data_IF_913032637150
#
_entry.id   IF_913032637150
#
_cell.length_a   1.000
_cell.length_b   1.000
_cell.length_c   1.000
_cell.angle_alpha   90.00
_cell.angle_beta   90.00
_cell.angle_gamma   90.00
#
_symmetry.space_group_name_H-M   'P 1'
#
loop_
_entity.id
_entity.type
_entity.pdbx_description
1 polymer ?
#
# COMPACT_ATOMS: atom_id res chain seq x y z
N UNK A 1 -21.64 8.54 31.72
CA UNK A 1 -20.42 7.73 31.98
C UNK A 1 -19.12 8.01 30.86
N UNK A 2 -18.21 8.41 31.40
CA UNK A 2 -17.54 8.81 30.61
C UNK A 2 -16.30 7.37 30.01
N UNK A 3 -16.11 7.55 29.18
CA UNK A 3 -15.47 6.25 28.50
C UNK A 3 -13.88 6.84 27.83
N UNK A 4 -12.42 6.24 28.78
CA UNK A 4 -11.50 7.10 28.37
C UNK A 4 -10.50 6.08 27.26
N UNK A 5 -10.90 4.76 27.12
CA UNK A 5 -10.12 4.06 25.89
C UNK A 5 -11.65 2.95 25.57
N UNK A 6 -10.97 2.64 24.17
CA UNK A 6 -11.37 1.59 23.58
C UNK A 6 -10.97 0.52 22.79
N UNK A 7 -11.16 -0.68 23.71
CA UNK A 7 -9.83 -1.57 22.74
C UNK A 7 -11.31 -2.73 21.86
N UNK A 8 -10.54 -2.32 20.69
CA UNK A 8 -11.50 -2.51 19.54
C UNK A 8 -11.03 -4.09 18.54
N UNK A 9 -11.05 -4.95 17.87
CA UNK A 9 -10.78 -5.78 17.01
C UNK A 9 -10.55 -5.09 15.28
N UNK A 10 -10.18 -5.30 14.86
CA UNK A 10 -9.62 -4.61 13.46
C UNK A 10 -10.72 -4.03 12.52
N UNK A 11 -11.64 -4.38 12.95
CA UNK A 11 -13.15 -3.70 12.28
C UNK A 11 -13.29 -2.21 12.68
N UNK A 12 -12.73 -2.37 13.94
CA UNK A 12 -12.94 -0.81 14.62
C UNK A 12 -12.32 0.24 13.95
N UNK A 13 -10.79 -0.16 13.40
CA UNK A 13 -9.79 0.93 12.70
C UNK A 13 -10.68 1.78 11.88
N UNK A 14 -11.94 1.69 11.34
CA UNK A 14 -12.63 2.14 9.97
C UNK A 14 -12.43 3.86 10.59
N UNK A 15 -12.40 5.00 9.48
CA UNK A 15 -12.00 6.61 9.28
C UNK A 15 -13.15 6.69 10.21
N UNK A 16 -14.56 6.59 10.26
CA UNK A 16 -15.78 7.34 10.52
C UNK A 16 -15.18 6.92 12.09
N UNK A 17 -14.64 5.72 13.17
CA UNK A 17 -14.58 5.52 14.25
C UNK A 17 -13.25 6.56 14.91
N UNK A 18 -12.33 6.30 13.94
CA UNK A 18 -11.35 7.18 14.09
C UNK A 18 -11.52 8.62 14.33
N UNK A 19 -12.12 9.35 13.74
CA UNK A 19 -12.15 10.65 13.40
C UNK A 19 -13.51 10.74 14.46
N UNK A 20 -14.49 9.85 15.03
CA UNK A 20 -15.55 10.09 16.12
C UNK A 20 -14.48 10.38 17.38
N UNK A 21 -13.48 9.10 17.99
CA UNK A 21 -12.98 9.04 18.73
C UNK A 21 -12.33 9.98 18.76
N UNK A 22 -11.78 10.52 18.41
CA UNK A 22 -10.58 11.87 17.69
C UNK A 22 -11.31 13.32 18.50
N UNK A 23 -12.51 13.43 17.37
CA UNK A 23 -13.57 14.37 18.65
C UNK A 23 -14.11 14.55 19.80
N UNK A 24 -14.23 13.10 20.09
CA UNK A 24 -14.84 12.72 21.85
C UNK A 24 -13.22 12.39 22.77
N UNK A 25 -12.21 13.14 22.58
CA UNK A 25 -10.87 12.55 23.38
C UNK A 25 -11.48 11.16 23.93
N UNK A 26 -11.39 10.04 23.25
CA UNK A 26 -11.05 8.66 23.05
C UNK A 26 -9.84 8.08 22.70
N UNK A 27 -9.30 7.31 23.11
CA UNK A 27 -8.11 6.49 23.18
C UNK A 27 -8.57 5.43 22.32
N UNK A 28 -8.74 4.91 21.04
CA UNK A 28 -8.75 3.68 20.32
C UNK A 28 -7.89 3.18 19.73
N UNK A 29 -7.54 1.96 20.83
CA UNK A 29 -6.50 1.15 20.12
C UNK A 29 -7.22 -0.08 19.54
N UNK A 30 -7.06 0.00 18.18
CA UNK A 30 -7.42 -1.29 16.94
C UNK A 30 -6.25 -1.44 16.48
N UNK A 31 -6.26 -3.12 16.02
CA UNK A 31 -5.68 -3.20 14.51
C UNK A 31 -5.72 -2.67 13.53
N UNK A 32 -5.20 -2.48 12.62
CA UNK A 32 -5.09 -1.44 11.36
C UNK A 32 -5.62 -2.61 10.65
N UNK A 33 -6.51 -2.62 9.11
CA UNK A 33 -6.89 -3.57 8.21
C UNK A 33 -5.69 -3.55 7.48
N UNK A 34 -5.37 -5.10 7.05
CA UNK A 34 -3.71 -5.15 6.28
C UNK A 34 -4.37 -4.61 5.12
N UNK A 35 -5.35 -4.34 4.73
CA UNK A 35 -6.01 -3.84 3.14
C UNK A 35 -5.32 -2.22 3.03
N UNK A 36 -5.06 -1.67 4.51
CA UNK A 36 -5.08 -0.47 4.60
C UNK A 36 -3.13 -0.03 4.45
N UNK A 37 -2.74 -1.11 5.09
CA UNK A 37 -0.96 -1.14 5.01
C UNK A 37 -0.24 -1.97 3.66
N UNK A 38 -1.43 -3.18 3.69
CA UNK A 38 -0.21 -3.98 2.34
C UNK A 38 -1.41 -4.01 0.90
N UNK A 39 -2.34 -3.07 0.81
CA UNK A 39 -3.30 -2.76 0.16
C UNK A 39 -4.05 -4.60 -0.46
N UNK A 40 -4.84 -4.51 -1.45
CA UNK A 40 -5.64 -5.23 -2.02
C UNK A 40 -4.55 -6.28 -2.83
N UNK A 41 -3.37 -6.73 -2.34
CA UNK A 41 -2.66 -7.17 -3.32
C UNK A 41 -2.16 -8.82 -2.49
N UNK A 42 -2.18 -9.66 -3.00
CA UNK A 42 -2.07 -11.08 -2.38
C UNK A 42 -0.45 -11.55 -2.31
N UNK A 43 -0.42 -11.92 -0.99
CA UNK A 43 0.98 -11.95 -0.48
C UNK A 43 1.84 -12.69 -1.15
N UNK A 44 1.33 -13.79 -2.03
CA UNK A 44 1.55 -14.29 -3.63
C UNK A 44 2.53 -13.45 -4.67
N UNK A 45 2.04 -12.48 -4.60
CA UNK A 45 2.61 -11.60 -5.38
C UNK A 45 3.99 -11.72 -5.35
N UNK A 46 4.67 -11.60 -4.17
CA UNK A 46 6.24 -11.05 -3.74
C UNK A 46 6.74 -9.82 -4.08
N UNK A 47 5.64 -8.85 -3.71
CA UNK A 47 5.98 -7.71 -3.32
C UNK A 47 6.16 -6.74 -2.27
N UNK A 48 7.04 -6.68 -1.36
CA UNK A 48 7.44 -5.98 -0.02
C UNK A 48 7.41 -4.64 -0.19
N UNK A 49 6.54 -4.27 1.23
CA UNK A 49 7.19 -2.79 0.85
C UNK A 49 8.30 -2.68 1.82
N UNK A 50 9.36 -1.97 1.08
CA UNK A 50 10.57 -1.56 2.11
C UNK A 50 10.21 -0.29 3.05
N UNK A 51 9.80 -0.27 4.51
CA UNK A 51 9.76 0.97 5.13
C UNK A 51 11.11 2.37 5.48
N UNK A 52 12.19 1.05 5.41
CA UNK A 52 13.57 1.92 5.00
C UNK A 52 14.17 2.92 3.85
N UNK A 53 13.40 2.08 2.54
CA UNK A 53 13.66 2.51 1.13
C UNK A 53 12.46 3.19 0.99
N UNK A 54 11.48 2.97 1.56
CA UNK A 54 9.63 4.00 1.42
C UNK A 54 9.48 3.48 -0.05
N UNK A 55 9.50 2.38 -0.49
CA UNK A 55 9.68 2.23 -1.95
C UNK A 55 8.95 0.34 -2.07
N UNK A 56 8.72 0.07 -2.34
CA UNK A 56 8.43 -1.82 -3.08
C UNK A 56 9.63 -2.34 -3.62
N UNK A 57 10.00 -3.21 -2.85
CA UNK A 57 10.41 -4.35 -3.54
C UNK A 57 9.91 -5.69 -3.78
N UNK A 58 10.67 -6.62 -5.46
CA UNK A 58 10.02 -7.32 -6.23
C UNK A 58 11.05 -8.28 -5.43
N UNK A 59 9.80 -9.71 -5.34
CA UNK A 59 10.71 -10.95 -5.47
C UNK A 59 12.35 -11.46 -5.71
N UNK A 60 12.37 -10.66 -6.66
CA UNK A 60 14.08 -11.03 -6.86
C UNK A 60 15.04 -9.66 -6.04
N UNK A 61 14.22 -9.25 -5.16
CA UNK A 61 15.28 -8.25 -4.43
C UNK A 61 15.24 -7.02 -4.97
N UNK A 62 14.84 -6.47 -6.02
CA UNK A 62 15.28 -5.26 -6.54
C UNK A 62 13.88 -3.74 -6.00
N UNK A 63 14.27 -3.09 -6.37
CA UNK A 63 13.66 -1.92 -5.74
C UNK A 63 13.13 -0.70 -6.52
N UNK A 64 11.77 -0.39 -6.79
CA UNK A 64 11.23 0.35 -7.44
C UNK A 64 12.09 1.65 -7.71
N UNK A 65 12.73 2.06 -9.07
CA UNK A 65 13.30 3.07 -9.37
C UNK A 65 12.60 4.30 -9.30
N UNK A 66 11.08 4.25 -9.80
CA UNK A 66 10.53 5.67 -9.38
C UNK A 66 9.03 4.99 -8.90
N UNK A 67 8.35 6.49 -7.94
CA UNK A 67 7.31 6.25 -7.64
C UNK A 67 6.06 7.61 -8.13
N UNK A 68 5.03 7.28 -8.73
CA UNK A 68 4.18 8.87 -9.16
C UNK A 68 2.88 8.29 -8.56
N UNK A 69 2.47 8.87 -8.34
CA UNK A 69 1.19 9.65 -7.88
C UNK A 69 -0.35 10.00 -8.29
N UNK A 70 -0.70 8.99 -8.75
CA UNK A 70 -1.74 9.25 -9.39
C UNK A 70 -2.73 9.95 -8.65
N UNK A 71 -3.27 10.92 -9.12
CA UNK A 71 -4.28 11.74 -7.92
C UNK A 71 -5.63 11.51 -8.67
N UNK A 72 -6.59 11.26 -8.42
CA UNK A 72 -7.91 10.94 -9.22
C UNK A 72 -8.57 12.34 -9.15
N UNK A 73 -9.31 12.25 -10.16
CA UNK A 73 -9.76 13.89 -11.17
C UNK A 73 -10.97 13.64 -10.42
N UNK A 74 -11.32 12.84 -9.88
CA UNK A 74 -12.55 12.94 -9.18
C UNK A 74 -12.79 12.74 -7.37
N UNK A 75 -13.32 13.26 -6.57
CA UNK A 75 -13.47 13.49 -5.42
C UNK A 75 -13.80 11.63 -4.70
N UNK A 76 -14.06 10.99 -4.99
CA UNK A 76 -14.71 9.97 -4.62
C UNK A 76 -13.69 9.13 -4.54
N UNK A 77 -12.74 9.01 -5.62
CA UNK A 77 -11.86 7.91 -5.54
C UNK A 77 -9.90 8.21 -4.57
N UNK A 78 -9.47 6.93 -3.99
CA UNK A 78 -8.59 6.84 -3.34
C UNK A 78 -7.44 7.60 -4.17
N UNK A 79 -6.41 8.21 -3.80
CA UNK A 79 -5.69 8.90 -4.39
C UNK A 79 -4.32 7.16 -4.76
N UNK A 80 -3.98 6.92 -6.09
CA UNK A 80 -3.21 5.94 -6.34
C UNK A 80 -1.67 5.89 -6.03
N UNK A 81 -1.29 5.20 -5.41
CA UNK A 81 0.61 5.22 -5.70
C UNK A 81 1.50 4.29 -5.97
N UNK A 82 1.72 4.71 -7.73
CA UNK A 82 1.92 3.76 -8.67
C UNK A 82 3.87 3.49 -8.64
N UNK A 83 4.11 2.51 -8.51
CA UNK A 83 5.61 1.79 -8.46
C UNK A 83 5.94 1.31 -9.26
N UNK A 84 7.16 2.20 -9.73
CA UNK A 84 7.75 1.40 -11.54
C UNK A 84 8.81 1.09 -11.08
N UNK A 85 9.70 -0.58 -11.63
CA UNK A 85 10.69 -0.63 -11.76
C UNK A 85 10.71 -1.41 -13.34
N UNK A 86 12.52 -1.09 -13.15
CA UNK A 86 13.32 -1.20 -14.18
C UNK A 86 13.01 -1.98 -14.99
N UNK A 87 13.23 -2.09 -15.93
CA UNK A 87 12.16 -2.67 -17.33
C UNK A 87 13.42 -3.78 -18.10
N UNK A 88 14.85 -2.74 -17.60
CA UNK A 88 15.84 -3.65 -18.37
C UNK A 88 16.36 -4.61 -17.57
N UNK A 89 16.04 -4.44 -16.30
CA UNK A 89 16.23 -5.73 -15.23
C UNK A 89 15.39 -6.64 -15.09
N UNK A 90 14.05 -6.37 -15.84
CA UNK A 90 12.95 -7.06 -15.52
C UNK A 90 12.93 -8.01 -16.89
N UNK A 91 13.68 -7.33 -17.83
CA UNK A 91 13.31 -8.40 -19.01
C UNK A 91 14.52 -9.74 -19.01
N UNK A 92 15.35 -9.38 -18.41
CA UNK A 92 16.59 -10.85 -17.33
C UNK A 92 16.55 -11.45 -16.73
N UNK A 93 15.22 -11.15 -15.58
CA UNK A 93 15.11 -11.53 -14.97
C UNK A 93 14.13 -12.97 -14.64
N UNK A 94 14.60 -14.09 -14.13
CA UNK A 94 14.10 -14.86 -13.84
C UNK A 94 12.80 -14.95 -13.76
N UNK A 95 12.20 -14.56 -13.02
CA UNK A 95 10.56 -14.29 -12.58
C UNK A 95 9.82 -13.70 -13.77
N UNK A 96 10.72 -13.17 -15.28
CA UNK A 96 9.67 -12.26 -15.69
C UNK A 96 8.41 -13.21 -16.71
N UNK A 97 8.26 -14.21 -16.41
CA UNK A 97 6.79 -15.07 -16.77
C UNK A 97 5.73 -14.59 -15.90
N UNK A 98 4.37 -13.93 -16.29
CA UNK A 98 3.66 -13.80 -14.96
C UNK A 98 4.03 -12.14 -14.59
N UNK A 99 5.14 -11.40 -14.44
CA UNK A 99 5.50 -10.50 -13.88
C UNK A 99 5.89 -9.18 -15.00
N UNK A 100 6.66 -9.86 -15.71
CA UNK A 100 7.36 -8.77 -17.10
C UNK A 100 5.72 -9.02 -18.02
N UNK A 101 5.52 -7.78 -18.71
CA UNK A 101 4.27 -8.03 -19.71
C UNK A 101 5.48 -7.34 -20.89
N UNK A 102 5.33 -8.45 -21.86
CA UNK A 102 6.03 -7.94 -22.86
C UNK A 102 6.14 -6.90 -23.90
N UNK A 103 6.96 -6.23 -24.48
CA UNK A 103 6.79 -4.40 -24.94
C UNK A 103 6.30 -3.63 -23.83
N UNK A 104 6.26 -4.20 -22.65
CA UNK A 104 6.70 -2.36 -21.32
C UNK A 104 7.51 -1.50 -21.86
N UNK A 105 7.16 -0.20 -22.00
CA UNK A 105 7.81 1.02 -22.19
C UNK A 105 8.72 1.61 -20.50
N UNK A 106 9.38 2.04 -20.53
CA UNK A 106 9.77 2.60 -19.85
C UNK A 106 9.14 3.90 -19.50
N UNK A 107 7.75 4.38 -18.65
CA UNK A 107 7.13 5.49 -18.69
C UNK A 107 7.98 6.57 -17.91
N UNK A 108 9.24 7.52 -18.55
CA UNK A 108 9.87 8.74 -18.22
C UNK A 108 8.51 9.33 -17.33
#
# INVERSE_FOLDING_TARGET
MKVDTVIGDTAYSSKDNIAYTKSHDIDLVSKLHPIVTNGTRREADGFVYNKDAGTYMCKAGHLATNRKVDKSKSDKKNVRHRYMFDVEKCKLCPFRKGCYKDGAKTKS
#
